data_IF_692319448927
#
_entry.id   IF_692319448927
#
_cell.length_a   1.000
_cell.length_b   1.000
_cell.length_c   1.000
_cell.angle_alpha   90.00
_cell.angle_beta   90.00
_cell.angle_gamma   90.00
#
_symmetry.space_group_name_H-M   'P 1'
#
loop_
_entity.id
_entity.type
_entity.pdbx_description
1 polymer ?
#
# COMPACT_ATOMS: atom_id res chain seq x y z
N UNK A 1 2.72 30.29 -12.55
CA UNK A 1 3.06 28.57 -12.43
C UNK A 1 3.31 28.22 -13.74
N UNK A 2 4.94 28.09 -13.85
CA UNK A 2 5.24 26.50 -14.89
C UNK A 2 4.79 25.45 -15.00
N UNK A 3 4.15 25.67 -16.31
CA UNK A 3 3.92 24.39 -16.69
C UNK A 3 5.17 22.88 -16.90
N UNK A 4 5.07 21.96 -15.90
CA UNK A 4 5.68 21.32 -16.09
C UNK A 4 5.59 20.56 -17.37
N UNK A 5 6.81 20.30 -18.33
CA UNK A 5 6.28 19.60 -19.52
C UNK A 5 6.55 17.84 -19.18
N UNK A 6 5.68 17.31 -20.48
CA UNK A 6 5.01 16.21 -19.93
C UNK A 6 5.82 15.25 -21.36
N UNK A 7 6.41 14.55 -21.27
CA UNK A 7 6.45 13.15 -22.52
C UNK A 7 5.34 12.16 -22.45
N UNK A 8 4.64 12.22 -22.95
CA UNK A 8 3.69 10.87 -23.66
C UNK A 8 4.39 10.01 -24.92
N UNK A 9 4.54 8.47 -24.58
CA UNK A 9 4.84 7.77 -25.35
C UNK A 9 3.65 7.35 -26.47
N UNK A 10 3.77 6.70 -27.93
CA UNK A 10 2.54 6.45 -28.42
C UNK A 10 2.21 5.04 -27.85
N UNK A 11 3.55 4.30 -27.60
CA UNK A 11 3.11 3.15 -27.03
C UNK A 11 2.92 2.52 -25.65
N UNK A 12 3.20 3.56 -24.48
CA UNK A 12 2.94 3.58 -23.20
C UNK A 12 2.24 4.59 -22.89
N UNK A 13 1.18 4.87 -23.37
CA UNK A 13 0.11 6.01 -22.83
C UNK A 13 -0.78 4.99 -22.15
N UNK A 14 -0.61 4.39 -22.20
CA UNK A 14 -2.01 3.11 -21.35
C UNK A 14 -1.21 2.92 -20.03
N UNK A 15 -0.95 4.19 -18.93
CA UNK A 15 -0.42 3.94 -17.15
C UNK A 15 -1.82 3.66 -16.85
N UNK A 16 -1.74 3.06 -15.72
CA UNK A 16 -2.88 2.85 -14.78
C UNK A 16 -2.88 3.58 -13.77
N UNK A 17 -3.44 4.96 -13.80
CA UNK A 17 -3.49 6.05 -13.31
C UNK A 17 -4.23 6.03 -12.02
N UNK A 18 -3.64 6.28 -10.54
CA UNK A 18 -4.39 6.48 -9.24
C UNK A 18 -5.32 7.27 -9.28
N UNK A 19 -6.21 7.75 -8.57
CA UNK A 19 -6.93 9.00 -8.55
C UNK A 19 -6.77 10.31 -8.29
N UNK A 20 -6.69 11.02 -8.46
CA UNK A 20 -6.01 12.60 -8.43
C UNK A 20 -5.84 12.87 -6.96
N UNK A 21 -6.89 12.78 -6.32
CA UNK A 21 -7.46 13.51 -5.29
C UNK A 21 -6.16 12.59 -4.16
N UNK A 22 -5.50 11.47 -4.38
CA UNK A 22 -4.55 10.79 -3.49
C UNK A 22 -3.43 12.19 -3.81
N UNK A 23 -3.25 12.91 -4.49
CA UNK A 23 -1.76 13.73 -4.34
C UNK A 23 -2.22 14.78 -3.12
N UNK A 24 -3.55 15.09 -2.68
CA UNK A 24 -3.47 15.73 -1.82
C UNK A 24 -3.18 15.52 -0.39
N UNK A 25 -2.77 14.09 0.32
CA UNK A 25 -1.96 13.51 1.27
C UNK A 25 -1.39 14.06 1.69
N UNK A 26 -0.72 14.29 2.95
CA UNK A 26 0.41 15.30 3.33
C UNK A 26 2.09 14.38 2.64
N UNK A 27 1.39 13.32 2.50
CA UNK A 27 2.75 12.01 2.70
C UNK A 27 3.52 11.72 4.03
N UNK A 28 4.04 10.43 3.38
CA UNK A 28 5.20 10.02 4.89
C UNK A 28 6.31 9.89 3.79
N UNK A 29 7.74 10.40 4.67
CA UNK A 29 8.93 10.42 4.08
C UNK A 29 9.39 9.02 4.53
N UNK A 30 9.76 8.03 4.04
CA UNK A 30 10.34 6.73 4.51
C UNK A 30 11.68 7.08 3.49
N UNK A 31 12.88 6.92 4.23
CA UNK A 31 14.09 7.01 3.47
C UNK A 31 14.38 8.32 2.31
N UNK A 32 14.21 9.42 2.82
CA UNK A 32 13.85 10.79 1.67
C UNK A 32 12.96 10.55 0.53
N UNK A 33 12.01 9.16 0.46
CA UNK A 33 10.75 9.55 -0.53
C UNK A 33 9.76 9.97 0.28
N UNK A 34 9.05 11.05 -0.53
CA UNK A 34 7.79 11.29 -0.11
C UNK A 34 6.48 10.24 -0.65
N UNK A 35 5.90 9.54 0.79
CA UNK A 35 4.95 8.59 -0.52
C UNK A 35 3.49 8.95 -0.19
N UNK A 36 2.67 9.41 -0.76
CA UNK A 36 1.12 9.56 -0.56
C UNK A 36 0.16 8.77 -1.41
N UNK A 37 0.93 7.35 -2.43
CA UNK A 37 -0.12 6.73 -2.95
C UNK A 37 1.11 5.33 -3.28
N UNK A 38 -0.04 4.17 -2.36
CA UNK A 38 0.32 2.91 -2.83
C UNK A 38 -0.35 2.05 -3.39
N UNK A 39 -0.02 1.41 -4.61
CA UNK A 39 -0.99 0.65 -4.77
C UNK A 39 -0.85 -1.26 -4.26
N UNK A 40 -2.10 -1.48 -3.86
CA UNK A 40 -2.43 -3.17 -3.59
C UNK A 40 -2.31 -3.67 -4.79
N UNK A 41 -0.95 -4.50 -4.72
CA UNK A 41 -0.98 -5.41 -5.85
C UNK A 41 0.39 -6.91 -5.96
N UNK A 42 -0.56 -7.71 -6.04
CA UNK A 42 1.30 -8.69 -6.88
C UNK A 42 1.10 -8.92 -8.03
N UNK A 43 0.17 -7.91 -8.76
CA UNK A 43 0.34 -8.55 -10.32
C UNK A 43 1.37 -7.79 -11.03
N UNK A 44 2.81 -8.19 -11.64
CA UNK A 44 3.92 -7.57 -11.81
C UNK A 44 3.49 -6.94 -13.11
N UNK A 45 2.15 -7.09 -14.26
CA UNK A 45 1.67 -6.04 -15.03
C UNK A 45 1.26 -4.87 -14.72
N UNK A 46 0.61 -5.01 -13.38
CA UNK A 46 0.12 -3.59 -12.87
C UNK A 46 1.22 -2.59 -12.08
N UNK A 47 2.23 -3.43 -11.17
CA UNK A 47 3.27 -2.96 -10.61
C UNK A 47 3.66 -2.13 -11.27
N UNK A 48 4.67 -2.52 -12.84
CA UNK A 48 5.69 -1.95 -13.98
C UNK A 48 4.50 -1.11 -14.49
N UNK A 49 3.25 -0.60 -14.71
CA UNK A 49 2.28 -0.03 -15.30
C UNK A 49 1.56 1.42 -14.52
N UNK A 50 1.73 1.23 -13.47
CA UNK A 50 0.92 2.59 -12.24
C UNK A 50 1.69 3.74 -12.09
N UNK A 51 0.91 4.71 -11.86
CA UNK A 51 2.11 6.14 -11.58
C UNK A 51 1.93 6.18 -9.91
N UNK A 52 1.48 5.22 -9.27
CA UNK A 52 1.97 5.23 -7.66
C UNK A 52 3.58 6.00 -7.12
N UNK A 53 3.11 5.94 -5.88
CA UNK A 53 4.32 6.54 -5.66
C UNK A 53 5.16 5.27 -4.39
N UNK A 54 4.28 4.10 -4.55
CA UNK A 54 5.08 3.05 -4.18
C UNK A 54 3.82 1.44 -3.96
N UNK A 55 4.30 0.47 -3.88
CA UNK A 55 3.45 -0.73 -4.31
C UNK A 55 3.79 -1.31 -2.47
N UNK A 56 2.26 -1.69 -2.40
CA UNK A 56 1.88 -2.69 -1.27
C UNK A 56 1.20 -4.45 -1.42
N UNK A 57 2.80 -5.05 -1.61
CA UNK A 57 2.37 -6.47 -1.95
C UNK A 57 2.22 -7.14 -0.71
N UNK A 58 0.77 -7.81 -0.60
CA UNK A 58 0.14 -8.56 0.48
C UNK A 58 -0.47 -9.43 0.04
N UNK A 59 -0.61 -10.31 0.00
CA UNK A 59 -1.43 -12.05 -0.48
C UNK A 59 -1.81 -12.71 0.53
N UNK A 60 -2.83 -13.31 0.72
CA UNK A 60 -3.51 -14.42 1.21
C UNK A 60 -3.21 -15.49 1.30
N UNK A 61 -1.72 -15.30 1.04
CA UNK A 61 -0.78 -17.26 1.47
C UNK A 61 0.13 -16.92 2.09
N UNK A 62 0.85 -17.86 2.44
CA UNK A 62 2.19 -17.21 3.88
C UNK A 62 3.26 -16.88 3.13
N UNK A 63 3.86 -15.69 2.85
CA UNK A 63 4.92 -15.48 2.36
C UNK A 63 6.16 -16.01 2.19
N UNK A 64 6.02 -16.37 0.76
CA UNK A 64 7.37 -16.63 0.03
C UNK A 64 8.82 -15.59 -0.73
N UNK A 65 9.79 -16.00 0.15
CA UNK A 65 10.96 -14.87 -0.10
C UNK A 65 11.20 -15.13 -2.11
N UNK A 66 10.36 -15.57 -2.73
CA UNK A 66 10.70 -15.59 -4.26
C UNK A 66 9.77 -15.11 -5.14
N UNK A 67 8.56 -15.14 -4.46
CA UNK A 67 7.72 -13.98 -5.10
C UNK A 67 7.82 -12.64 -4.34
N UNK A 68 8.40 -12.02 -2.94
CA UNK A 68 9.11 -10.76 -2.62
C UNK A 68 10.36 -10.62 -3.99
N UNK A 69 10.93 -11.18 -3.99
CA UNK A 69 12.10 -10.24 -4.64
C UNK A 69 11.69 -10.80 -6.15
N UNK A 70 10.57 -11.56 -6.85
CA UNK A 70 9.87 -11.15 -7.68
C UNK A 70 8.95 -9.75 -8.35
N UNK A 71 8.42 -9.57 -7.22
CA UNK A 71 7.74 -7.99 -7.15
C UNK A 71 9.20 -6.65 -7.21
N UNK A 72 9.99 -7.15 -6.49
CA UNK A 72 11.02 -6.44 -5.90
C UNK A 72 12.00 -6.06 -6.96
N UNK A 73 12.08 -7.30 -7.71
CA UNK A 73 12.78 -6.86 -9.13
C UNK A 73 12.33 -5.91 -9.98
N UNK A 74 10.73 -6.10 -10.41
CA UNK A 74 10.01 -5.48 -11.77
C UNK A 74 9.51 -4.01 -11.44
N UNK A 75 9.52 -3.63 -9.63
CA UNK A 75 8.63 -2.59 -9.42
C UNK A 75 9.94 -1.11 -9.48
N UNK A 76 9.42 -0.15 -10.04
CA UNK A 76 10.33 0.93 -9.96
C UNK A 76 10.05 1.69 -9.02
N UNK A 77 9.72 1.35 -8.15
CA UNK A 77 8.91 2.50 -7.33
C UNK A 77 9.39 1.43 -5.84
N UNK A 78 9.77 2.09 -4.55
CA UNK A 78 9.75 1.23 -3.25
C UNK A 78 8.37 0.19 -2.99
N UNK A 79 8.83 -0.88 -2.55
CA UNK A 79 7.71 -2.14 -2.19
C UNK A 79 8.08 -2.51 -0.86
N UNK A 80 6.79 -2.23 -0.18
CA UNK A 80 6.72 -3.02 1.08
C UNK A 80 5.32 -4.17 1.25
N UNK A 81 6.61 -5.15 2.04
CA UNK A 81 5.50 -6.00 1.35
C UNK A 81 5.07 -6.78 2.79
N UNK A 82 4.26 -8.29 2.51
CA UNK A 82 3.35 -8.74 3.94
C UNK A 82 4.41 -9.78 4.30
N UNK A 83 4.49 -9.76 5.60
CA UNK A 83 5.30 -11.04 6.34
C UNK A 83 4.35 -12.16 6.94
N UNK A 84 3.25 -11.11 7.23
CA UNK A 84 2.56 -12.61 7.85
C UNK A 84 1.49 -11.78 8.94
N UNK A 85 0.79 -12.15 9.98
CA UNK A 85 0.37 -11.54 11.48
C UNK A 85 -0.94 -12.32 11.14
N UNK A 86 -1.06 -13.27 10.25
CA UNK A 86 -2.33 -14.22 10.36
C UNK A 86 -1.79 -15.44 10.56
N UNK A 87 -1.87 -16.63 9.66
CA UNK A 87 -1.11 -18.20 9.93
C UNK A 87 0.05 -18.22 9.80
N UNK A 88 1.12 -17.29 9.34
CA UNK A 88 2.10 -17.02 9.48
C UNK A 88 2.38 -15.91 10.79
N UNK A 89 3.01 -16.14 11.88
CA UNK A 89 3.01 -15.89 12.75
C UNK A 89 4.98 -15.95 13.22
N UNK A 90 4.89 -15.13 14.48
CA UNK A 90 5.54 -15.23 15.80
C UNK A 90 7.19 -15.03 15.04
N UNK A 91 8.15 -16.13 15.30
CA UNK A 91 9.38 -16.23 14.99
C UNK A 91 9.63 -16.15 13.25
N UNK A 92 8.72 -16.89 12.67
CA UNK A 92 8.67 -17.40 11.31
C UNK A 92 8.85 -15.64 10.37
N UNK A 93 7.48 -14.76 11.02
CA UNK A 93 7.31 -13.74 10.35
C UNK A 93 8.49 -12.41 10.92
N UNK A 94 9.35 -12.88 11.75
CA UNK A 94 10.57 -12.38 11.98
C UNK A 94 11.13 -12.27 11.05
N UNK A 95 11.68 -13.67 11.15
CA UNK A 95 12.61 -14.14 9.69
C UNK A 95 12.30 -13.80 8.29
N UNK A 96 11.03 -14.24 8.02
CA UNK A 96 10.39 -13.12 6.80
C UNK A 96 10.49 -11.52 6.76
N UNK A 97 10.55 -11.03 8.00
CA UNK A 97 10.86 -9.40 7.82
C UNK A 97 12.68 -9.26 7.71
N UNK A 98 13.17 -9.74 7.80
CA UNK A 98 14.84 -9.93 7.84
C UNK A 98 15.27 -10.45 6.84
N UNK A 99 14.29 -11.24 6.09
CA UNK A 99 14.77 -11.56 4.95
C UNK A 99 14.23 -10.64 3.75
N UNK A 100 12.98 -10.16 4.16
CA UNK A 100 12.63 -8.90 3.35
C UNK A 100 13.35 -8.04 2.71
N UNK A 101 13.79 -7.42 4.34
CA UNK A 101 15.02 -6.36 4.09
C UNK A 101 16.26 -6.25 3.51
N UNK A 102 16.63 -7.96 3.47
CA UNK A 102 17.85 -8.29 2.75
C UNK A 102 17.58 -8.34 1.25
N UNK A 103 16.33 -7.99 0.29
CA UNK A 103 16.27 -8.26 -0.57
C UNK A 103 15.75 -6.93 -1.11
N UNK A 104 15.87 -6.22 -0.33
CA UNK A 104 15.50 -4.67 -0.11
C UNK A 104 14.06 -3.69 -0.59
N UNK A 105 13.16 -4.76 0.02
CA UNK A 105 12.12 -4.24 0.60
C UNK A 105 11.85 -3.13 1.52
N UNK A 106 11.33 -2.28 1.39
CA UNK A 106 11.23 -0.64 1.54
C UNK A 106 10.77 -0.47 3.37
N UNK A 107 9.64 -1.18 3.64
CA UNK A 107 8.97 -1.70 4.20
C UNK A 107 8.79 -3.05 4.74
N UNK A 108 7.62 -3.58 5.89
CA UNK A 108 7.09 -5.06 6.15
C UNK A 108 5.76 -4.49 6.73
N UNK A 109 5.01 -5.26 6.28
CA UNK A 109 3.68 -5.47 6.64
C UNK A 109 3.00 -6.64 7.44
N UNK A 110 2.34 -6.49 8.62
CA UNK A 110 1.79 -7.57 9.12
C UNK A 110 0.03 -7.11 9.35
N UNK A 111 -0.22 -8.17 9.38
CA UNK A 111 -2.01 -8.37 9.83
C UNK A 111 -2.23 -8.35 11.20
N UNK A 112 -3.64 -7.47 11.60
CA UNK A 112 -4.03 -7.07 12.69
C UNK A 112 -3.66 -8.58 13.66
N UNK A 113 -4.42 -9.61 13.48
CA UNK A 113 -3.87 -10.84 14.71
C UNK A 113 -2.19 -10.95 15.22
N UNK A 114 -1.04 -9.90 14.51
CA UNK A 114 -0.18 -10.47 14.91
C UNK A 114 0.13 -9.60 16.38
N UNK A 115 1.02 -10.70 17.27
CA UNK A 115 0.98 -9.96 18.34
C UNK A 115 1.84 -8.98 18.51
N UNK A 116 2.29 -7.98 19.75
CA UNK A 116 3.10 -6.86 20.24
C UNK A 116 4.12 -7.57 20.17
N UNK A 117 4.05 -8.57 20.93
CA UNK A 117 5.78 -9.14 21.17
C UNK A 117 6.34 -9.22 19.62
N UNK A 118 5.63 -10.35 18.86
CA UNK A 118 6.05 -10.07 17.37
C UNK A 118 6.74 -9.05 17.00
N UNK A 119 6.02 -7.62 16.47
CA UNK A 119 6.81 -6.22 16.56
C UNK A 119 7.73 -6.28 16.95
N UNK A 120 7.97 -6.44 18.42
CA UNK A 120 9.27 -6.09 19.37
C UNK A 120 10.08 -6.77 19.01
N UNK A 121 10.17 -7.80 18.44
CA UNK A 121 10.85 -8.76 17.63
C UNK A 121 11.69 -8.65 16.40
N UNK A 122 10.82 -8.24 15.75
CA UNK A 122 10.51 -7.13 14.38
C UNK A 122 11.73 -6.22 14.50
N UNK A 123 11.54 -5.65 15.07
CA UNK A 123 12.18 -3.87 15.61
C UNK A 123 13.33 -4.22 16.23
N UNK A 124 13.88 -5.32 16.24
CA UNK A 124 15.34 -6.15 16.68
C UNK A 124 15.92 -6.17 15.43
N UNK A 125 16.03 -6.69 14.29
CA UNK A 125 16.19 -7.50 13.27
C UNK A 125 15.80 -6.62 12.24
N UNK A 126 15.44 -5.52 12.18
CA UNK A 126 14.85 -4.96 10.62
C UNK A 126 15.07 -3.04 11.23
N UNK A 127 15.66 -2.54 10.41
CA UNK A 127 15.96 -1.11 10.16
C UNK A 127 15.26 -0.50 9.12
N UNK A 128 13.93 -1.24 8.33
CA UNK A 128 12.64 -0.47 7.67
C UNK A 128 11.48 -0.49 8.38
N UNK A 129 10.61 0.38 8.08
CA UNK A 129 9.50 0.30 8.78
C UNK A 129 8.48 -0.98 9.00
N UNK A 130 8.48 -1.56 9.84
CA UNK A 130 7.07 -1.85 10.62
C UNK A 130 6.11 -1.46 10.40
N UNK A 131 5.10 -2.03 9.74
CA UNK A 131 3.98 -1.09 9.27
C UNK A 131 2.59 -2.07 9.70
N UNK A 132 1.93 -1.97 10.87
CA UNK A 132 0.97 -2.52 11.24
C UNK A 132 -0.63 -2.48 10.76
N UNK A 133 -1.26 -3.78 10.67
CA UNK A 133 -2.60 -3.18 9.90
C UNK A 133 -3.61 -3.40 11.10
N UNK A 134 -4.66 -2.06 11.04
CA UNK A 134 -5.79 -1.70 11.93
C UNK A 134 -6.74 -1.87 11.85
N UNK A 135 -7.77 -2.53 12.12
CA UNK A 135 -9.20 -3.04 11.25
C UNK A 135 -10.69 -2.44 12.38
N UNK A 136 -10.01 -1.93 13.26
CA UNK A 136 -11.13 -1.49 14.54
C UNK A 136 -10.52 -0.49 15.18
N UNK A 137 -11.37 0.47 15.78
CA UNK A 137 -11.15 1.23 16.31
C UNK A 137 -10.51 0.95 18.35
N UNK A 138 -10.95 -0.46 18.55
CA UNK A 138 -11.32 -1.24 19.58
C UNK A 138 -9.56 -1.71 19.76
N UNK A 139 -8.55 -1.70 18.63
CA UNK A 139 -7.51 -2.40 18.81
C UNK A 139 -6.29 -1.40 19.63
N UNK A 140 -5.78 -2.46 20.14
CA UNK A 140 -4.53 -1.74 21.21
C UNK A 140 -3.51 -0.85 20.39
N UNK A 141 -4.26 0.25 19.68
CA UNK A 141 -3.04 0.57 18.95
C UNK A 141 -1.74 1.47 20.15
N UNK A 142 -2.43 1.67 21.07
CA UNK A 142 -1.15 2.16 21.91
C UNK A 142 0.12 1.17 22.22
N UNK A 143 -0.43 -0.17 22.52
CA UNK A 143 0.63 -1.10 22.51
C UNK A 143 1.27 -1.95 21.17
N UNK A 144 0.98 -1.32 20.40
CA UNK A 144 1.02 -1.32 18.51
C UNK A 144 2.44 -0.60 18.72
N UNK A 145 2.10 0.80 18.58
CA UNK A 145 3.29 1.74 18.34
C UNK A 145 4.56 1.67 19.81
N UNK A 146 3.97 1.01 21.43
CA UNK A 146 5.01 0.79 21.62
C UNK A 146 6.03 -0.28 21.77
N UNK A 147 5.78 -1.35 20.49
CA UNK A 147 6.24 -2.90 20.76
C UNK A 147 7.33 -2.23 19.43
N UNK A 148 6.73 -0.85 18.86
CA UNK A 148 7.88 -0.77 17.66
C UNK A 148 6.70 -0.99 16.38
N UNK A 149 6.15 -0.55 16.13
CA UNK A 149 5.10 -0.01 14.82
C UNK A 149 5.32 1.38 14.47
N UNK A 150 5.92 1.45 13.31
CA UNK A 150 6.71 2.68 12.84
C UNK A 150 5.54 3.29 12.06
N UNK A 151 4.57 2.67 11.17
CA UNK A 151 3.43 3.43 10.45
C UNK A 151 2.06 2.21 11.10
N UNK A 152 0.89 3.04 10.76
CA UNK A 152 -0.22 2.19 10.84
C UNK A 152 -0.72 2.06 9.59
N UNK A 153 -1.37 0.79 9.37
CA UNK A 153 -1.98 0.42 8.04
C UNK A 153 -3.99 0.37 8.45
N UNK A 154 -4.46 1.14 8.25
CA UNK A 154 -5.85 1.28 8.65
C UNK A 154 -6.67 0.77 7.43
N UNK A 155 -6.94 -0.07 7.78
CA UNK A 155 -8.15 -0.98 6.70
C UNK A 155 -9.71 -1.42 6.96
N UNK A 156 -10.54 -0.50 7.87
CA UNK A 156 -11.83 -0.72 8.67
C UNK A 156 -12.80 -0.36 7.50
N UNK A 157 -12.83 -1.03 5.98
CA UNK A 157 -13.60 -0.93 5.14
C UNK A 157 -14.30 0.60 5.06
N UNK A 158 -15.68 0.33 5.17
CA UNK A 158 -16.05 1.80 5.23
C UNK A 158 -15.96 2.71 6.30
N UNK A 159 -15.72 1.91 7.53
CA UNK A 159 -15.34 2.87 9.13
C UNK A 159 -13.63 3.11 9.19
N UNK A 160 -13.13 2.56 7.90
CA UNK A 160 -11.61 3.68 7.59
C UNK A 160 -11.51 4.81 8.26
N UNK A 161 -12.29 6.11 7.42
CA UNK A 161 -12.80 7.75 8.34
C UNK A 161 -12.43 7.59 9.50
N UNK A 162 -13.65 6.77 9.94
CA UNK A 162 -13.82 6.89 11.48
C UNK A 162 -12.80 6.66 12.27
N UNK A 163 -12.18 5.52 11.96
CA UNK A 163 -10.67 4.72 12.67
C UNK A 163 -9.97 6.06 12.61
N UNK A 164 -9.69 6.05 11.50
CA UNK A 164 -8.40 7.39 10.95
C UNK A 164 -8.59 8.23 12.09
N UNK A 165 -9.48 9.16 12.34
CA UNK A 165 -10.24 10.01 12.92
C UNK A 165 -9.64 10.01 14.32
N UNK A 166 -9.94 9.06 14.98
CA UNK A 166 -10.08 8.02 15.94
C UNK A 166 -8.53 8.02 17.08
N UNK A 167 -7.73 7.72 15.67
CA UNK A 167 -6.43 7.43 16.05
C UNK A 167 -5.35 9.04 15.89
N UNK A 168 -6.03 9.76 15.45
CA UNK A 168 -5.19 10.91 15.12
C UNK A 168 -5.67 12.09 16.40
N UNK A 169 -6.98 11.46 16.83
CA UNK A 169 -7.47 12.55 17.96
C UNK A 169 -5.98 11.78 19.37
N UNK A 170 -5.92 10.63 19.38
CA UNK A 170 -5.45 10.11 20.35
C UNK A 170 -3.75 10.49 20.09
N UNK A 171 -3.13 10.21 19.06
CA UNK A 171 -1.98 9.96 18.26
C UNK A 171 -1.68 11.12 17.22
N UNK A 172 -1.50 12.38 17.17
CA UNK A 172 -1.61 13.39 16.33
C UNK A 172 -0.22 13.07 15.22
N UNK A 173 0.80 12.54 15.44
CA UNK A 173 1.99 12.24 14.86
C UNK A 173 2.39 10.96 14.36
N UNK A 174 1.15 10.32 14.43
CA UNK A 174 1.74 8.83 13.99
C UNK A 174 1.82 8.63 12.69
N UNK A 175 2.17 8.33 11.60
CA UNK A 175 2.50 8.12 10.21
C UNK A 175 1.19 7.06 9.89
N UNK A 176 -0.01 7.69 8.78
CA UNK A 176 -1.01 6.48 8.80
C UNK A 176 -0.95 6.59 6.97
N UNK A 177 -0.75 5.04 6.56
CA UNK A 177 -1.79 4.58 5.74
C UNK A 177 -3.15 4.16 5.83
N UNK A 178 -3.58 4.80 4.34
CA UNK A 178 -5.38 3.94 4.87
C UNK A 178 -5.75 3.79 3.59
N UNK A 179 -6.59 2.65 3.61
CA UNK A 179 -7.45 2.03 2.06
C UNK A 179 -8.85 3.05 2.09
N UNK A 180 -8.51 3.42 0.63
CA UNK A 180 -9.12 4.72 0.17
C UNK A 180 -10.44 4.48 -0.16
N UNK A 181 -10.71 3.08 -0.26
CA UNK A 181 -12.41 2.95 -0.95
C UNK A 181 -12.48 2.87 -2.44
N UNK A 182 -13.55 2.24 -2.76
CA UNK A 182 -13.80 2.49 -4.07
C UNK A 182 -14.06 3.66 -4.75
N UNK A 183 -14.49 4.99 -4.36
CA UNK A 183 -14.79 6.21 -4.85
C UNK A 183 -13.94 7.33 -4.15
N UNK A 184 -13.60 7.85 -5.34
CA UNK A 184 -13.04 9.19 -4.86
C UNK A 184 -13.77 10.35 -3.41
N UNK A 185 -14.96 9.90 -3.37
CA UNK A 185 -15.41 10.76 -2.09
C UNK A 185 -15.00 10.13 -0.95
N UNK A 186 -15.20 8.58 -0.87
CA UNK A 186 -14.32 8.01 0.05
C UNK A 186 -13.12 7.82 0.29
N UNK A 187 -12.07 8.05 -0.74
CA UNK A 187 -10.52 8.63 -1.03
C UNK A 187 -10.40 9.96 0.10
N UNK A 188 -11.12 10.90 -0.70
CA UNK A 188 -10.98 12.31 -0.15
C UNK A 188 -11.50 11.97 1.59
N UNK A 189 -12.68 11.65 2.26
CA UNK A 189 -13.20 11.72 3.13
C UNK A 189 -11.96 11.01 4.50
N UNK A 190 -11.09 10.08 3.68
CA UNK A 190 -10.23 9.22 4.36
C UNK A 190 -8.86 10.50 4.77
N UNK A 191 -8.34 10.93 3.67
CA UNK A 191 -7.75 12.13 3.79
C UNK A 191 -7.87 13.22 4.59
N UNK A 192 -9.19 13.83 5.01
CA UNK A 192 -9.49 14.98 5.56
C UNK A 192 -9.77 14.10 6.95
N UNK A 193 -9.73 13.04 7.54
CA UNK A 193 -9.72 12.25 8.60
C UNK A 193 -8.04 12.37 8.67
N UNK A 194 -7.36 12.36 8.54
CA UNK A 194 -6.03 12.23 8.61
C UNK A 194 -4.59 11.40 8.19
N UNK A 195 -5.60 11.14 7.52
CA UNK A 195 -4.48 10.03 6.91
C UNK A 195 -3.04 10.35 6.24
N UNK A 196 -1.97 10.12 5.89
CA UNK A 196 -1.16 10.87 5.65
C UNK A 196 -0.80 10.04 3.81
N UNK A 197 -1.09 8.82 3.87
CA UNK A 197 -0.77 8.22 2.13
C UNK A 197 -2.49 6.97 2.16
N UNK A 198 -2.48 6.93 1.24
CA UNK A 198 -3.50 6.21 0.14
C UNK A 198 -3.44 4.92 -0.01
N UNK A 199 -3.87 3.66 0.33
CA UNK A 199 -4.28 2.55 -0.49
C UNK A 199 -4.88 2.45 -1.63
N UNK A 200 -4.55 2.37 -2.91
CA UNK A 200 -5.15 1.83 -3.75
C UNK A 200 -5.49 0.90 -4.45
N UNK A 201 -6.79 0.11 -4.40
CA UNK A 201 -6.38 -1.13 -5.28
C UNK A 201 -7.13 -1.09 -6.42
N UNK A 202 -6.18 -1.30 -7.50
CA UNK A 202 -6.22 -1.37 -8.64
C UNK A 202 -7.76 -2.00 -9.43
N UNK A 203 -8.53 -1.95 -10.63
CA UNK A 203 -8.46 -3.14 -11.28
C UNK A 203 -8.02 -4.22 -11.42
N UNK A 204 -8.46 -5.81 -11.39
CA UNK A 204 -7.30 -6.91 -12.05
C UNK A 204 -7.17 -6.55 -13.62
N UNK A 205 -5.73 -7.55 -13.93
CA UNK A 205 -5.27 -7.41 -15.35
C UNK A 205 -6.63 -7.74 -16.40
N UNK A 206 -7.61 -9.21 -15.88
CA UNK A 206 -8.60 -9.42 -16.57
C UNK A 206 -9.02 -8.60 -16.81
N UNK A 207 -9.81 -7.42 -15.98
CA UNK A 207 -10.86 -6.68 -15.80
C UNK A 207 -10.29 -5.07 -16.92
N UNK A 208 -9.04 -4.70 -16.84
CA UNK A 208 -8.53 -3.94 -17.80
C UNK A 208 -8.64 -4.68 -19.25
N UNK A 209 -7.76 -5.94 -19.39
CA UNK A 209 -8.08 -6.43 -20.25
C UNK A 209 -9.21 -6.65 -21.48
N UNK A 210 -10.48 -6.78 -20.17
CA UNK A 210 -11.66 -6.86 -20.87
C UNK A 210 -12.61 -5.59 -21.66
N UNK A 211 -11.69 -4.26 -20.73
CA UNK A 211 -12.47 -2.68 -21.08
C UNK A 211 -11.55 -2.37 -22.29
N UNK A 212 -10.23 -2.64 -22.38
CA UNK A 212 -9.43 -3.16 -23.26
C UNK A 212 -10.16 -3.02 -24.52
N UNK A 213 -10.74 -4.29 -24.67
CA UNK A 213 -10.95 -5.20 -25.93
C UNK A 213 -12.40 -4.98 -26.09
N UNK A 214 -13.37 -4.25 -25.18
CA UNK A 214 -14.25 -3.90 -25.73
C UNK A 214 -14.64 -2.58 -26.18
N UNK A 215 -13.83 -1.60 -26.11
CA UNK A 215 -13.56 -0.36 -26.89
C UNK A 215 -12.81 -0.40 -28.21
N UNK A 216 -11.96 -1.58 -28.14
CA UNK A 216 -11.48 -1.80 -29.48
C UNK A 216 -12.66 -2.23 -30.31
N UNK A 217 -13.16 -3.25 -29.58
CA UNK A 217 -14.11 -3.81 -30.64
C UNK A 217 -15.32 -2.27 -31.40
N UNK A 218 -16.04 -2.03 -30.05
CA UNK A 218 -16.58 -0.82 -30.67
C UNK A 218 -16.12 0.45 -31.60
N UNK A 219 -14.86 0.50 -31.71
CA UNK A 219 -14.59 1.25 -32.81
C UNK A 219 -13.83 0.60 -33.90
N UNK A 220 -14.04 -0.70 -34.05
CA UNK A 220 -13.57 -1.44 -35.04
C UNK A 220 -15.29 -1.18 -35.87
N UNK A 221 -16.21 -1.29 -35.11
CA UNK A 221 -17.95 -1.73 -35.64
C UNK A 221 -18.25 -0.06 -36.39
N UNK A 222 -17.39 1.03 -35.80
CA UNK A 222 -18.03 1.77 -36.20
C UNK A 222 -16.68 2.64 -37.90
N UNK A 223 -15.95 1.80 -37.71
CA UNK A 223 -15.49 1.96 -39.26
C UNK A 223 -15.80 1.07 -40.53
N UNK A 224 -16.92 0.33 -40.31
CA UNK A 224 -17.16 -0.40 -40.95
C UNK A 224 -18.50 0.46 -41.85
#
# INVERSE_FOLDING_TARGET
MNQIPEYRGTLRSHLLTIPSCITECSGIRVFGRKIRSLVFSTDVAIIKNVNADAIIAVYPFTPQPSITQAIISVSDVPVFVGVGGGMTNGDRSVRLAEYSEHQGAFGVVVNAPITNETISKMKQVVDIPVITTIVSEDMDIAGRLAAGADILNVSGAAKTPEIVAKIREKFPDVPIIATGGPREEDIRRTIAAGANAITYTPPTTGQLFADIMINHRKNFSKQK
#
